data_IF_488370686738
#
_entry.id   IF_488370686738
#
_cell.length_a   1.000
_cell.length_b   1.000
_cell.length_c   1.000
_cell.angle_alpha   90.00
_cell.angle_beta   90.00
_cell.angle_gamma   90.00
#
_symmetry.space_group_name_H-M   'P 1'
#
loop_
_entity.id
_entity.type
_entity.pdbx_description
1 polymer ?
#
# COMPACT_ATOMS: atom_id res chain seq x y z
N UNK A 1 -2.13 8.41 17.05
CA UNK A 1 -2.88 8.03 16.39
C UNK A 1 -2.11 7.01 15.48
N UNK A 2 -3.30 6.10 14.81
CA UNK A 2 -3.41 4.98 13.42
C UNK A 2 -3.86 5.51 12.52
N UNK A 3 -2.91 5.86 11.11
CA UNK A 3 -3.58 6.09 9.93
C UNK A 3 -3.24 5.04 9.16
N UNK A 4 -4.41 4.53 8.29
CA UNK A 4 -4.02 3.75 7.28
C UNK A 4 -3.71 5.31 5.58
N UNK A 5 -2.55 5.38 5.24
CA UNK A 5 -2.46 5.54 3.97
C UNK A 5 -2.75 4.47 2.64
N UNK A 6 -3.98 4.71 2.19
CA UNK A 6 -4.00 3.83 0.82
C UNK A 6 -3.66 5.08 -0.24
N UNK A 7 -2.71 4.11 -1.29
CA UNK A 7 -1.96 4.38 -2.64
C UNK A 7 -2.88 4.20 -3.66
N UNK A 8 -3.68 5.63 -4.04
CA UNK A 8 -4.55 5.03 -5.39
C UNK A 8 -3.84 6.35 -6.99
N UNK A 9 -2.76 6.72 -6.69
CA UNK A 9 -2.38 7.48 -7.71
C UNK A 9 -1.75 6.77 -8.85
N UNK A 10 -2.09 5.78 -9.01
CA UNK A 10 -1.56 5.27 -10.58
C UNK A 10 -2.18 4.97 -11.53
N UNK A 11 -1.95 5.19 -12.90
CA UNK A 11 -2.69 5.01 -13.80
C UNK A 11 -3.27 3.79 -14.91
N UNK A 12 -2.91 2.72 -13.92
CA UNK A 12 -3.12 1.51 -14.18
C UNK A 12 -2.79 0.67 -15.60
N UNK A 13 -1.79 1.38 -16.34
CA UNK A 13 -2.11 1.15 -17.39
C UNK A 13 -1.38 -0.42 -18.09
N UNK A 14 -1.11 -1.35 -17.26
CA UNK A 14 -1.13 -2.61 -17.47
C UNK A 14 -2.53 -3.27 -17.56
N UNK A 15 -3.42 -3.18 -17.23
CA UNK A 15 -4.27 -3.81 -16.98
C UNK A 15 -5.35 -3.16 -18.38
N UNK A 16 -4.84 -4.29 -19.83
CA UNK A 16 -5.38 -3.73 -20.98
C UNK A 16 -7.14 -3.74 -21.49
N UNK A 17 -7.58 -4.33 -20.58
CA UNK A 17 -9.31 -4.44 -20.54
C UNK A 17 -10.23 -3.29 -20.13
N UNK A 18 -9.62 -2.70 -19.20
CA UNK A 18 -10.06 -1.67 -18.81
C UNK A 18 -10.08 -0.15 -19.43
N UNK A 19 -10.95 0.33 -19.28
CA UNK A 19 -11.11 1.63 -19.87
C UNK A 19 -11.55 2.94 -18.54
N UNK A 20 -11.04 2.64 -17.49
CA UNK A 20 -10.97 2.83 -15.95
C UNK A 20 -10.22 3.14 -15.64
N UNK A 21 -9.23 4.03 -14.55
CA UNK A 21 -8.38 3.14 -13.22
C UNK A 21 -8.87 1.59 -12.81
N UNK A 22 -7.65 1.00 -12.56
CA UNK A 22 -7.73 -0.21 -11.91
C UNK A 22 -8.13 -0.20 -10.91
N UNK A 23 -8.13 0.81 -9.98
CA UNK A 23 -8.68 0.60 -8.12
C UNK A 23 -10.28 0.91 -8.60
N UNK A 24 -10.84 1.38 -9.82
CA UNK A 24 -12.10 1.34 -9.36
C UNK A 24 -13.05 0.26 -10.14
N UNK A 25 -12.12 -1.10 -11.05
CA UNK A 25 -12.65 -1.96 -11.35
C UNK A 25 -12.97 -3.13 -10.50
N UNK A 26 -14.42 -3.33 -10.73
CA UNK A 26 -15.28 -4.48 -9.81
C UNK A 26 -14.40 -5.67 -9.40
N UNK A 27 -14.69 -6.05 -8.61
CA UNK A 27 -14.44 -7.43 -7.99
C UNK A 27 -15.93 -8.14 -7.01
N UNK A 28 -16.39 -9.13 -7.88
CA UNK A 28 -17.54 -9.46 -7.03
C UNK A 28 -18.90 -8.11 -6.43
N UNK A 29 -19.04 -7.25 -7.79
CA UNK A 29 -19.36 -6.01 -7.73
C UNK A 29 -18.94 -5.06 -6.39
N UNK A 30 -17.94 -5.18 -6.07
CA UNK A 30 -17.71 -3.94 -5.20
C UNK A 30 -16.25 -3.71 -6.14
N UNK A 31 -16.05 -2.21 -6.01
CA UNK A 31 -14.47 -1.57 -6.42
C UNK A 31 -13.45 -1.87 -5.93
N UNK A 32 -12.18 -2.65 -6.62
CA UNK A 32 -11.24 -2.73 -5.68
C UNK A 32 -10.67 -2.11 -4.34
N UNK A 33 -10.65 -0.63 -4.98
CA UNK A 33 -10.64 0.44 -3.95
C UNK A 33 -11.30 0.94 -2.33
N UNK A 34 -12.74 0.51 -2.95
CA UNK A 34 -13.61 0.23 -1.45
C UNK A 34 -13.43 -1.15 -0.45
N UNK A 35 -13.03 -2.26 -1.30
CA UNK A 35 -12.69 -3.37 -0.48
C UNK A 35 -11.28 -2.96 0.43
N UNK A 36 -10.31 -2.37 -0.26
CA UNK A 36 -9.43 -2.16 0.47
C UNK A 36 -9.42 -1.23 1.63
N UNK A 37 -10.03 -0.19 1.09
CA UNK A 37 -10.51 0.81 2.65
C UNK A 37 -11.74 -0.06 3.30
N UNK A 38 -12.13 -0.55 3.08
CA UNK A 38 -13.05 -1.74 4.23
C UNK A 38 -11.87 -2.59 4.90
N UNK A 39 -11.19 -3.01 4.73
CA UNK A 39 -10.33 -3.82 5.48
C UNK A 39 -9.38 -3.23 6.25
N UNK A 40 -9.12 -2.17 6.00
CA UNK A 40 -8.44 -1.37 6.70
C UNK A 40 -9.15 -0.47 7.90
N UNK A 41 -10.78 -0.14 7.54
CA UNK A 41 -11.53 0.87 8.44
C UNK A 41 -12.65 -0.29 9.51
N UNK A 42 -12.37 -1.99 9.48
CA UNK A 42 -12.63 -2.69 9.99
C UNK A 42 -11.93 -3.17 11.23
N UNK A 43 -10.48 -2.66 10.87
CA UNK A 43 -9.28 -2.96 12.11
C UNK A 43 -10.12 -1.60 13.38
N UNK A 44 -10.24 -2.09 14.12
CA UNK A 44 -10.49 -1.31 15.37
C UNK A 44 -9.46 0.04 15.55
N UNK A 45 -8.50 -0.72 15.50
CA UNK A 45 -6.77 0.47 16.14
C UNK A 45 -6.76 1.00 14.71
N UNK A 46 -7.41 1.37 13.94
CA UNK A 46 -6.80 1.96 12.58
C UNK A 46 -8.41 3.69 13.06
N UNK A 47 -7.36 4.37 13.69
CA UNK A 47 -8.13 5.79 13.47
C UNK A 47 -8.96 6.32 12.27
N UNK A 48 -8.30 6.41 11.15
CA UNK A 48 -8.80 6.93 9.93
C UNK A 48 -8.02 6.56 8.99
N UNK A 49 -8.56 6.55 7.30
CA UNK A 49 -7.66 6.09 6.01
C UNK A 49 -8.15 7.33 5.12
N UNK A 50 -6.63 7.19 4.77
CA UNK A 50 -6.00 8.61 3.84
C UNK A 50 -5.84 7.95 2.75
N UNK A 51 -6.99 8.63 1.29
CA UNK A 51 -6.82 8.33 0.11
C UNK A 51 -6.30 8.98 -1.18
N UNK A 52 -4.71 8.43 -1.40
CA UNK A 52 -4.03 9.63 -2.18
C UNK A 52 -4.42 8.90 -3.88
N UNK A 53 -5.21 10.49 -4.05
CA UNK A 53 -5.33 9.26 -6.02
C UNK A 53 -5.58 10.93 -6.63
N UNK A 54 -5.18 10.74 -7.57
CA UNK A 54 -5.17 12.18 -8.77
C UNK A 54 -6.05 13.07 -8.47
N UNK A 55 -6.27 13.98 -8.41
CA UNK A 55 -7.27 15.16 -8.14
C UNK A 55 -8.56 14.94 -9.40
N UNK A 56 -8.06 14.71 -10.57
CA UNK A 56 -9.71 14.31 -11.59
C UNK A 56 -10.83 13.30 -10.84
N UNK A 57 -10.47 12.37 -10.06
CA UNK A 57 -10.51 11.52 -9.52
C UNK A 57 -11.20 11.51 -7.92
N UNK A 58 -11.44 12.59 -7.47
CA UNK A 58 -11.36 13.16 -6.03
C UNK A 58 -13.07 12.94 -5.81
N UNK A 59 -13.83 13.93 -6.84
CA UNK A 59 -15.47 13.43 -6.71
C UNK A 59 -15.83 12.16 -6.63
N UNK A 60 -15.69 11.53 -8.05
CA UNK A 60 -15.59 9.92 -8.25
C UNK A 60 -15.63 9.42 -7.11
N UNK A 61 -14.57 9.40 -6.38
CA UNK A 61 -13.81 8.53 -5.33
C UNK A 61 -15.19 8.52 -4.32
N UNK A 62 -15.50 10.08 -3.84
CA UNK A 62 -16.20 10.66 -2.81
C UNK A 62 -17.21 9.72 -3.01
N UNK A 63 -18.29 9.72 -4.13
CA UNK A 63 -19.22 9.46 -5.12
C UNK A 63 -19.60 8.03 -4.30
N UNK A 64 -18.31 7.27 -5.07
CA UNK A 64 -18.04 5.83 -4.75
C UNK A 64 -17.87 5.16 -3.37
N UNK A 65 -17.47 5.88 -2.60
CA UNK A 65 -17.57 5.67 -1.00
C UNK A 65 -18.54 6.21 -0.35
N UNK A 66 -19.46 7.55 -0.65
CA UNK A 66 -20.88 7.04 -0.07
C UNK A 66 -22.06 6.00 -0.41
N UNK A 67 -21.91 5.62 -2.06
CA UNK A 67 -22.72 4.64 -2.39
C UNK A 67 -22.33 2.78 -1.96
N UNK A 68 -21.34 3.12 -1.33
CA UNK A 68 -20.79 1.74 -0.83
C UNK A 68 -21.21 1.95 0.64
N UNK A 69 -21.14 3.19 1.36
CA UNK A 69 -21.60 3.32 2.93
C UNK A 69 -19.91 2.92 3.36
N UNK A 70 -18.90 3.90 2.87
CA UNK A 70 -17.79 3.99 3.46
C UNK A 70 -17.97 5.30 4.51
N UNK A 71 -17.92 5.12 5.93
CA UNK A 71 -17.56 6.10 7.26
C UNK A 71 -16.93 7.20 6.54
N UNK A 72 -17.68 8.58 6.59
CA UNK A 72 -17.10 9.80 5.89
C UNK A 72 -16.37 10.61 6.85
N UNK A 73 -16.94 9.89 8.08
CA UNK A 73 -16.09 10.79 9.07
C UNK A 73 -14.21 9.79 9.40
N UNK A 74 -14.45 9.09 9.00
CA UNK A 74 -12.98 8.16 9.01
C UNK A 74 -12.29 8.02 7.84
N UNK A 75 -12.69 8.78 6.95
CA UNK A 75 -12.15 8.04 4.98
C UNK A 75 -11.80 10.27 4.69
N UNK A 76 -10.41 10.25 4.31
CA UNK A 76 -10.28 11.27 3.56
C UNK A 76 -9.96 11.43 1.96
N UNK A 77 -10.64 11.53 1.46
CA UNK A 77 -9.30 11.56 -0.07
C UNK A 77 -8.48 12.58 -0.11
N UNK A 78 -7.46 12.74 -0.85
CA UNK A 78 -6.55 13.86 -0.76
C UNK A 78 -5.31 13.53 -2.05
N UNK A 79 -4.48 14.78 -2.39
CA UNK A 79 -3.80 14.57 -3.87
C UNK A 79 -3.08 13.46 -3.63
N UNK A 80 -2.92 12.90 -4.79
CA UNK A 80 -1.75 12.02 -5.22
C UNK A 80 -0.91 12.83 -5.49
N UNK A 81 0.41 12.23 -5.46
CA UNK A 81 1.75 12.46 -6.15
C UNK A 81 2.70 12.12 -7.72
N UNK A 82 2.99 13.06 -7.46
CA UNK A 82 4.02 12.30 -9.00
C UNK A 82 4.25 11.09 -9.43
N UNK A 83 4.12 10.18 -7.91
CA UNK A 83 4.84 8.61 -7.99
C UNK A 83 4.57 8.41 -6.70
N UNK A 84 5.05 6.62 -6.41
CA UNK A 84 3.93 6.35 -5.35
C UNK A 84 4.53 6.99 -3.92
N UNK A 85 6.01 7.37 -3.46
CA UNK A 85 6.19 7.92 -2.73
C UNK A 85 5.87 9.15 -2.22
N UNK A 86 5.93 9.96 -3.53
CA UNK A 86 5.34 11.32 -3.82
C UNK A 86 3.44 11.41 -3.04
N UNK A 87 3.24 10.24 -3.38
CA UNK A 87 1.52 9.83 -2.62
C UNK A 87 1.66 9.87 -1.46
N UNK A 88 2.48 9.02 -1.22
CA UNK A 88 2.51 8.76 0.61
C UNK A 88 2.87 10.01 1.38
N UNK A 89 3.85 10.91 0.63
CA UNK A 89 4.21 12.07 1.56
C UNK A 89 3.03 13.14 1.41
N UNK A 90 2.37 13.30 0.08
CA UNK A 90 1.11 14.05 0.17
C UNK A 90 -0.06 13.50 1.42
N UNK A 91 -0.34 12.65 1.30
CA UNK A 91 -0.95 11.81 2.53
C UNK A 91 -0.28 11.80 3.90
N UNK A 92 1.03 11.94 4.07
CA UNK A 92 1.48 12.45 5.57
C UNK A 92 1.67 13.66 5.78
N UNK A 93 1.66 14.72 4.78
CA UNK A 93 1.56 15.94 4.69
C UNK A 93 -0.42 16.54 5.31
N UNK A 94 -1.18 15.21 4.45
CA UNK A 94 -2.66 15.85 4.72
C UNK A 94 -2.64 15.69 6.31
N UNK A 95 -2.33 14.49 6.37
CA UNK A 95 -2.87 14.19 8.18
C UNK A 95 -2.11 14.97 8.68
N UNK A 96 -0.99 15.75 8.97
CA UNK A 96 -0.02 16.71 9.77
C UNK A 96 -0.91 17.82 9.50
N UNK A 97 -1.40 18.09 8.56
CA UNK A 97 -2.26 19.48 8.50
C UNK A 97 -3.56 19.00 9.22
N UNK A 98 -4.06 18.14 9.05
CA UNK A 98 -5.20 17.75 10.23
C UNK A 98 -5.44 17.21 11.81
N UNK A 99 -4.41 16.79 11.91
CA UNK A 99 -4.29 16.41 12.87
C UNK A 99 -3.24 17.14 14.01
N UNK A 100 -2.52 18.28 13.33
CA UNK A 100 -0.89 18.07 13.81
C UNK A 100 0.55 17.13 13.72
N UNK A 101 1.62 17.23 14.21
CA UNK A 101 2.74 16.38 14.02
C UNK A 101 2.62 15.31 15.77
N UNK A 102 2.32 14.32 15.79
CA UNK A 102 2.74 13.66 17.17
C UNK A 102 3.55 12.57 17.33
N UNK A 103 4.43 11.98 17.57
CA UNK A 103 5.59 11.23 17.49
C UNK A 103 5.05 10.30 18.08
N UNK A 104 4.12 9.73 18.83
CA UNK A 104 3.31 8.67 18.63
C UNK A 104 2.19 7.99 17.47
N UNK A 105 2.38 9.06 16.52
CA UNK A 105 1.62 8.41 15.10
C UNK A 105 2.23 7.62 14.31
N UNK A 106 1.04 6.65 13.54
CA UNK A 106 2.11 5.37 13.14
C UNK A 106 0.88 5.65 11.77
N UNK A 107 1.49 5.48 10.63
CA UNK A 107 1.24 5.72 9.42
C UNK A 107 1.20 3.73 8.74
N UNK A 108 0.33 2.93 8.38
CA UNK A 108 0.18 2.07 7.26
C UNK A 108 -0.02 2.30 5.64
N UNK A 109 1.12 2.56 5.28
CA UNK A 109 1.28 2.61 3.46
C UNK A 109 0.88 1.95 2.84
N UNK A 110 -0.68 1.15 2.05
CA UNK A 110 -1.21 0.17 1.43
C UNK A 110 -1.69 0.71 -0.04
N UNK A 111 -1.21 -0.74 -1.00
CA UNK A 111 -1.58 -0.26 -2.13
C UNK A 111 -2.92 -0.58 -2.53
N UNK A 112 -3.56 0.87 -2.61
CA UNK A 112 -4.92 0.71 -3.38
C UNK A 112 -5.82 -0.85 -4.00
N UNK A 113 -4.38 -1.52 -4.67
CA UNK A 113 -5.13 -2.30 -5.47
C UNK A 113 -4.45 -3.91 -5.14
N UNK A 114 -4.25 -3.81 -3.47
CA UNK A 114 -4.26 -5.13 -2.55
C UNK A 114 -5.55 -5.62 -1.80
N UNK A 115 -6.84 -5.74 -2.47
CA UNK A 115 -8.17 -5.81 -1.48
C UNK A 115 -8.30 -6.83 -0.88
N UNK A 116 -7.17 -7.40 -0.66
CA UNK A 116 -6.99 -9.54 -0.07
C UNK A 116 -6.19 -9.36 1.41
N UNK A 117 -6.36 -8.45 1.59
CA UNK A 117 -5.10 -7.77 2.93
C UNK A 117 -6.02 -8.00 4.04
N UNK A 118 -5.49 -9.37 4.92
CA UNK A 118 -5.78 -9.89 5.98
C UNK A 118 -6.32 -9.01 7.32
N UNK A 119 -6.84 -8.68 7.48
CA UNK A 119 -7.00 -8.33 9.68
C UNK A 119 -5.67 -8.79 10.63
N UNK A 120 -5.21 -9.66 10.13
CA UNK A 120 -3.80 -10.36 10.83
C UNK A 120 -2.92 -9.56 10.49
N UNK A 121 -2.95 -9.47 8.87
CA UNK A 121 -1.30 -8.62 8.50
C UNK A 121 -1.73 -7.17 8.70
N UNK A 122 -2.99 -6.51 8.54
CA UNK A 122 -3.18 -4.89 9.66
C UNK A 122 -1.67 -5.32 10.74
N UNK A 123 -2.87 -5.93 11.93
CA UNK A 123 -2.74 -5.95 12.95
C UNK A 123 -1.00 -6.31 13.50
N UNK A 124 -0.70 -7.34 13.02
CA UNK A 124 0.50 -7.87 12.86
C UNK A 124 1.83 -6.83 12.43
N UNK A 125 1.62 -5.77 11.42
CA UNK A 125 2.16 -4.33 11.46
C UNK A 125 1.95 -3.27 12.35
N UNK A 126 0.96 -3.37 12.95
CA UNK A 126 0.19 -2.39 13.84
C UNK A 126 1.35 -2.54 15.62
N UNK A 127 1.42 -3.95 15.46
CA UNK A 127 1.86 -4.52 16.81
C UNK A 127 3.43 -4.59 16.55
N UNK A 128 4.20 -4.81 15.75
CA UNK A 128 5.69 -4.71 15.22
C UNK A 128 6.13 -3.25 15.61
N UNK A 129 4.80 -2.10 15.55
CA UNK A 129 5.39 -0.83 15.81
C UNK A 129 5.46 -0.56 17.28
N UNK A 130 5.64 -1.34 18.21
CA UNK A 130 5.67 -1.05 19.29
C UNK A 130 7.08 -1.75 20.01
N UNK A 131 7.69 -1.66 19.39
CA UNK A 131 8.97 -2.49 19.47
C UNK A 131 9.93 -1.74 18.31
N UNK A 132 9.57 -1.39 17.04
CA UNK A 132 10.57 -1.03 16.02
C UNK A 132 9.71 1.01 15.52
N UNK A 133 10.40 1.34 14.19
CA UNK A 133 9.98 2.57 13.82
C UNK A 133 9.74 2.47 12.71
N UNK A 134 9.80 1.25 12.16
CA UNK A 134 9.32 1.00 10.94
C UNK A 134 9.19 -0.74 10.24
N UNK A 135 8.20 -1.13 9.88
CA UNK A 135 7.86 -2.71 9.45
C UNK A 135 7.68 -2.66 8.01
N UNK A 136 7.59 -3.56 7.28
CA UNK A 136 6.91 -3.80 6.00
C UNK A 136 6.64 -5.26 6.15
N UNK A 137 5.46 -5.79 5.24
CA UNK A 137 4.41 -6.98 5.10
C UNK A 137 5.78 -7.53 3.63
N UNK A 138 6.35 -9.17 3.77
CA UNK A 138 7.43 -9.58 3.39
C UNK A 138 6.56 -10.91 2.94
N UNK A 139 6.89 -11.55 1.90
CA UNK A 139 6.75 -13.48 1.78
C UNK A 139 7.79 -14.16 1.50
N UNK A 140 8.40 -15.00 1.87
CA UNK A 140 10.18 -16.00 1.06
C UNK A 140 9.08 -16.01 -0.30
N UNK A 141 10.31 -16.13 -1.05
CA UNK A 141 10.57 -15.92 -2.52
C UNK A 141 10.50 -18.01 -2.67
N UNK A 142 9.18 -18.34 -3.32
CA UNK A 142 8.60 -19.86 -3.84
C UNK A 142 9.77 -20.09 -4.76
N UNK A 143 9.53 -19.77 -5.77
CA UNK A 143 10.38 -20.05 -6.84
C UNK A 143 12.02 -19.44 -6.61
N UNK A 144 12.55 -20.39 -7.72
CA UNK A 144 14.18 -20.10 -8.08
C UNK A 144 14.29 -18.49 -8.57
N UNK A 145 14.67 -18.00 -7.98
CA UNK A 145 14.83 -16.33 -8.52
C UNK A 145 16.40 -16.46 -8.90
N UNK A 146 16.65 -15.77 -10.29
CA UNK A 146 18.06 -15.66 -11.23
C UNK A 146 18.15 -14.41 -11.35
N UNK A 147 19.31 -13.89 -11.69
CA UNK A 147 19.69 -12.37 -12.49
C UNK A 147 19.73 -13.07 -13.95
N UNK A 148 19.51 -11.73 -14.90
CA UNK A 148 19.51 -11.93 -15.86
C UNK A 148 20.13 -10.57 -16.99
N UNK A 149 20.84 -10.85 -17.84
CA UNK A 149 20.75 -9.27 -18.44
C UNK A 149 19.22 -9.44 -20.22
N UNK A 150 18.39 -10.10 -20.00
CA UNK A 150 17.82 -10.21 -20.72
C UNK A 150 17.80 -11.40 -21.76
N UNK A 151 18.73 -12.22 -21.76
CA UNK A 151 18.85 -13.06 -22.83
C UNK A 151 19.64 -14.34 -22.33
N UNK A 152 20.14 -14.59 -21.25
CA UNK A 152 21.10 -15.40 -20.29
C UNK A 152 20.99 -15.02 -18.86
N UNK A 153 20.77 -16.59 -17.97
CA UNK A 153 20.77 -16.11 -16.98
C UNK A 153 22.41 -16.06 -16.78
N UNK A 154 22.81 -15.21 -15.50
CA UNK A 154 23.87 -14.96 -15.40
C UNK A 154 24.31 -15.26 -13.80
N UNK A 155 23.15 -15.85 -12.97
CA UNK A 155 23.38 -16.03 -11.67
C UNK A 155 21.89 -16.77 -11.05
N UNK A 156 22.28 -17.36 -9.95
CA UNK A 156 21.27 -18.00 -9.27
C UNK A 156 21.09 -18.09 -7.91
N UNK A 157 19.96 -16.98 -7.41
CA UNK A 157 20.60 -16.26 -6.18
C UNK A 157 20.14 -17.23 -5.28
N UNK A 158 20.18 -17.05 -3.80
CA UNK A 158 20.26 -17.84 -2.79
C UNK A 158 18.87 -17.35 -1.92
N UNK A 159 17.86 -18.46 -2.57
CA UNK A 159 16.25 -17.80 -1.97
C UNK A 159 15.86 -17.84 -0.77
N UNK A 160 16.59 -18.39 0.24
CA UNK A 160 16.64 -18.24 1.83
C UNK A 160 16.38 -16.97 2.20
N UNK A 161 17.35 -16.08 1.42
CA UNK A 161 17.67 -14.94 1.63
C UNK A 161 16.31 -13.79 1.11
N UNK A 162 15.52 -14.23 -0.06
CA UNK A 162 14.78 -13.35 -0.90
C UNK A 162 13.66 -13.62 -0.23
N UNK A 163 13.05 -12.01 -0.50
CA UNK A 163 11.58 -11.48 0.19
C UNK A 163 10.91 -11.48 -1.15
N UNK A 164 9.56 -11.49 -1.22
CA UNK A 164 8.73 -10.67 -2.09
C UNK A 164 8.12 -9.49 -1.31
N UNK A 165 8.36 -8.31 -1.50
CA UNK A 165 7.74 -7.20 -1.03
C UNK A 165 6.38 -7.10 -0.95
N UNK A 166 5.58 -7.01 0.05
CA UNK A 166 4.22 -6.69 -0.14
C UNK A 166 3.75 -5.01 0.80
N UNK A 167 2.52 -4.76 0.70
CA UNK A 167 2.27 -3.81 1.79
C UNK A 167 1.34 -4.60 2.40
N UNK A 168 0.40 -3.95 3.57
CA UNK A 168 1.11 -3.28 4.73
C UNK A 168 2.82 -2.41 4.44
N UNK A 169 3.07 -0.98 4.31
CA UNK A 169 4.43 -1.02 5.00
C UNK A 169 4.27 0.26 6.14
N UNK A 170 4.76 -0.17 7.07
CA UNK A 170 3.81 1.16 8.12
C UNK A 170 5.54 1.47 8.80
N UNK A 171 5.22 2.71 9.83
CA UNK A 171 6.29 3.54 9.97
C UNK A 171 5.45 4.77 10.83
N UNK A 172 6.51 5.42 11.84
CA UNK A 172 6.21 6.48 12.82
C UNK A 172 6.03 7.48 11.82
N UNK A 173 5.02 8.36 11.58
CA UNK A 173 4.87 9.52 10.56
C UNK A 173 5.95 10.42 10.66
N UNK A 174 6.32 10.94 11.60
CA UNK A 174 7.50 12.22 11.85
C UNK A 174 8.88 11.68 11.49
N UNK A 175 9.05 10.23 11.57
CA UNK A 175 10.32 9.63 11.39
C UNK A 175 10.50 9.34 9.63
N UNK A 176 8.94 8.73 8.91
CA UNK A 176 9.02 8.34 7.44
C UNK A 176 9.13 10.43 6.67
N UNK A 177 8.43 11.68 7.77
CA UNK A 177 8.95 12.33 7.13
C UNK A 177 10.51 13.06 7.36
N UNK A 178 10.84 12.93 8.29
CA UNK A 178 12.06 12.79 8.39
C UNK A 178 13.10 12.64 7.72
N UNK A 179 12.67 11.15 7.19
CA UNK A 179 13.54 10.43 6.40
C UNK A 179 13.92 11.25 5.25
N UNK A 180 12.32 11.05 4.64
CA UNK A 180 12.48 11.46 2.83
C UNK A 180 12.65 12.74 3.23
N UNK A 181 12.71 13.86 3.91
CA UNK A 181 13.30 15.21 3.37
C UNK A 181 14.76 14.96 3.75
N UNK A 182 15.30 14.58 4.18
CA UNK A 182 16.44 14.12 4.36
C UNK A 182 17.58 13.85 3.17
N UNK A 183 16.67 12.81 1.92
CA UNK A 183 16.81 12.43 1.00
C UNK A 183 17.85 13.64 -0.44
N UNK A 184 18.36 13.09 -0.89
CA UNK A 184 18.95 14.24 -2.41
C UNK A 184 17.84 13.62 -3.00
N UNK A 185 17.68 14.31 -4.42
CA UNK A 185 16.61 14.14 -5.70
C UNK A 185 17.48 12.36 -6.33
N UNK A 186 18.59 12.16 -6.39
CA UNK A 186 19.22 10.96 -6.75
C UNK A 186 19.01 10.02 -5.69
N UNK A 187 18.73 10.20 -4.33
CA UNK A 187 17.97 8.98 -3.54
C UNK A 187 17.22 8.87 -3.85
N UNK A 188 15.85 9.79 -3.71
CA UNK A 188 14.84 9.68 -3.66
C UNK A 188 14.55 9.45 -5.45
N UNK A 189 14.63 9.25 -6.49
CA UNK A 189 14.83 8.76 -7.83
C UNK A 189 14.83 7.20 -7.85
N UNK A 190 15.89 6.75 -6.66
CA UNK A 190 15.94 5.72 -6.60
C UNK A 190 15.35 4.38 -5.84
N UNK A 191 13.80 5.09 -5.23
CA UNK A 191 13.38 4.70 -4.57
C UNK A 191 12.37 3.78 -4.91
N UNK A 192 12.17 2.54 -4.64
CA UNK A 192 11.12 1.50 -5.21
C UNK A 192 9.74 1.20 -4.65
N UNK A 193 9.97 1.75 -3.04
CA UNK A 193 8.90 1.53 -2.16
C UNK A 193 9.25 2.53 -0.78
N UNK A 194 7.98 2.38 -0.21
CA UNK A 194 8.19 2.93 0.94
C UNK A 194 9.31 2.78 2.05
N UNK A 195 9.58 1.07 2.34
CA UNK A 195 11.02 1.07 3.31
C UNK A 195 11.84 1.32 2.67
N UNK A 196 12.06 1.14 1.59
CA UNK A 196 13.63 1.98 0.88
C UNK A 196 13.82 3.56 1.03
N UNK A 197 12.93 4.32 1.65
CA UNK A 197 13.35 5.56 2.35
C UNK A 197 13.96 5.13 3.76
N UNK A 198 13.91 4.22 4.29
CA UNK A 198 14.39 3.91 5.77
C UNK A 198 16.10 3.04 5.34
N UNK A 199 15.78 2.65 4.31
CA UNK A 199 17.18 1.67 3.89
C UNK A 199 18.29 2.90 3.69
N UNK A 200 17.34 3.61 2.84
CA UNK A 200 18.30 4.67 2.23
C UNK A 200 19.04 5.89 3.27
N UNK A 201 18.45 5.71 4.88
CA UNK A 201 19.13 6.60 5.57
C UNK A 201 19.77 5.24 6.71
N UNK A 202 19.79 4.33 5.91
CA UNK A 202 20.32 3.10 7.23
C UNK A 202 19.86 2.41 8.05
N UNK A 203 18.76 2.64 7.98
CA UNK A 203 17.87 2.61 9.55
C UNK A 203 17.54 1.27 8.88
N UNK A 204 16.96 0.23 9.81
CA UNK A 204 16.22 -1.19 9.51
C UNK A 204 14.76 -1.13 9.90
N UNK A 205 14.09 -2.09 8.74
CA UNK A 205 13.21 -2.62 8.50
C UNK A 205 12.45 -3.55 9.35
N UNK A 206 11.88 -3.85 10.08
CA UNK A 206 11.64 -4.84 10.50
C UNK A 206 10.52 -5.38 9.72
N UNK A 207 10.43 -7.40 9.69
CA UNK A 207 9.94 -7.93 8.57
C UNK A 207 8.84 -8.73 9.13
N UNK A 208 7.44 -7.95 8.73
CA UNK A 208 5.86 -8.85 9.43
C UNK A 208 6.07 -10.07 8.03
N UNK A 209 5.43 -11.13 8.34
CA UNK A 209 5.05 -12.06 7.66
C UNK A 209 3.77 -11.81 6.95
N UNK A 210 4.19 -11.79 5.16
CA UNK A 210 2.68 -11.40 4.43
C UNK A 210 1.79 -13.14 4.13
N UNK A 211 1.29 -12.69 3.02
CA UNK A 211 0.00 -13.81 2.46
C UNK A 211 0.38 -13.38 0.91
N UNK A 212 0.30 -14.69 0.46
CA UNK A 212 -0.07 -15.26 -1.02
C UNK A 212 -1.56 -14.64 -1.68
N UNK A 213 -2.33 -14.62 -0.93
CA UNK A 213 -3.34 -13.75 -1.01
C UNK A 213 -3.67 -12.34 -1.14
N UNK A 214 -2.64 -11.60 -0.48
CA UNK A 214 -2.47 -10.12 -0.80
C UNK A 214 -1.52 -10.17 -2.18
N UNK A 215 -2.02 -10.79 -2.46
CA UNK A 215 -1.22 -10.00 -4.49
C UNK A 215 -1.60 -9.07 -4.64
N UNK A 216 -0.86 -8.19 -5.74
CA UNK A 216 -1.27 -6.73 -6.11
C UNK A 216 -2.04 -7.19 -7.46
N UNK A 217 -3.06 -6.14 -7.81
CA UNK A 217 -3.32 -6.61 -8.82
C UNK A 217 -2.43 -5.75 -9.84
N UNK A 218 -2.57 -6.25 -11.12
CA UNK A 218 -1.74 -5.97 -11.88
C UNK A 218 -1.52 -6.08 -13.82
N UNK A 219 -2.56 -7.30 -13.99
CA UNK A 219 -2.76 -7.67 -15.10
C UNK A 219 -3.90 -8.56 -14.87
N UNK A 220 -4.80 -8.84 -16.08
CA UNK A 220 -5.99 -9.41 -16.69
C UNK A 220 -6.19 -11.07 -15.70
N UNK A 221 -4.86 -11.30 -15.76
CA UNK A 221 -4.64 -12.63 -14.82
C UNK A 221 -4.86 -12.39 -13.54
N UNK A 222 -4.55 -11.42 -12.99
CA UNK A 222 -4.88 -10.56 -11.25
C UNK A 222 -6.11 -10.78 -11.25
N UNK A 223 -6.73 -9.98 -11.99
CA UNK A 223 -7.98 -9.69 -12.33
C UNK A 223 -8.95 -10.72 -12.14
N UNK A 224 -8.96 -11.49 -13.19
CA UNK A 224 -9.38 -13.13 -13.32
C UNK A 224 -9.65 -13.71 -11.63
N UNK A 225 -8.40 -13.79 -11.42
CA UNK A 225 -7.85 -14.76 -10.03
C UNK A 225 -8.64 -13.75 -8.80
N UNK A 226 -8.83 -12.67 -8.46
CA UNK A 226 -9.33 -11.92 -8.03
C UNK A 226 -10.64 -11.99 -7.81
N UNK A 227 -11.83 -12.13 -9.03
CA UNK A 227 -13.17 -12.55 -9.04
C UNK A 227 -13.32 -13.58 -8.45
N UNK A 228 -12.27 -14.66 -8.81
CA UNK A 228 -12.74 -16.29 -8.51
C UNK A 228 -12.50 -15.71 -6.79
N UNK A 229 -11.79 -15.35 -6.09
CA UNK A 229 -11.44 -15.37 -4.75
C UNK A 229 -12.82 -15.01 -4.18
N UNK A 230 -13.23 -13.58 -4.50
CA UNK A 230 -14.33 -12.71 -4.49
C UNK A 230 -15.59 -13.70 -4.27
N UNK A 231 -15.88 -14.61 -5.38
CA UNK A 231 -16.84 -15.25 -5.05
C UNK A 231 -16.70 -16.34 -4.00
N UNK A 232 -15.33 -16.86 -4.01
CA UNK A 232 -15.64 -17.79 -3.01
C UNK A 232 -15.91 -17.47 -1.43
N UNK A 233 -15.48 -15.90 -1.43
CA UNK A 233 -15.67 -15.33 0.13
C UNK A 233 -17.20 -15.07 0.05
N UNK A 234 -17.86 -15.16 -1.02
CA UNK A 234 -19.36 -14.70 -0.57
C UNK A 234 -20.19 -16.29 -0.68
N UNK A 235 -19.71 -16.92 -0.24
CA UNK A 235 -20.54 -18.56 0.08
C UNK A 235 -20.28 -18.76 1.21
#
# INVERSE_FOLDING_TARGET
>A
MIFAGIVAGGCGSRVKSAVIPKQFIEIGGVPVIVRTVRAFLAVKEIDMAYVGIKPDWHEYTNELFERFGIDKERVRVTDGGADRNGTVMNIAEAIVTEHGENEGDIILTHDAVRPFVTEKIIKDNIEAMAKHSACGTYMPAADTIIRSDGEKVRETLNRSELYQAQTPQTFRLSELRKNYYSLSEEQNKKLTDTCSVFTACNEDIYLVVGDALNFKITTDSDLRMANALAELNEK
#
